data_IF_204979626458
#
_entry.id   IF_204979626458
#
_cell.length_a   1.000
_cell.length_b   1.000
_cell.length_c   1.000
_cell.angle_alpha   90.00
_cell.angle_beta   90.00
_cell.angle_gamma   90.00
#
_symmetry.space_group_name_H-M   'P 1'
#
loop_
_entity.id
_entity.type
_entity.pdbx_description
1 polymer ?
#
# COMPACT_ATOMS: atom_id res chain seq x y z
N UNK A 1 -2.34 -20.44 1.69
CA UNK A 1 -1.21 -19.66 2.56
C UNK A 1 -0.59 -19.18 0.98
N UNK A 2 -0.24 -19.67 -0.35
CA UNK A 2 0.29 -19.05 -1.50
C UNK A 2 -1.01 -18.04 -2.42
N UNK A 3 -1.85 -17.97 -1.87
CA UNK A 3 -3.20 -17.13 -2.28
C UNK A 3 -3.55 -15.84 -1.82
N UNK A 4 -2.49 -16.11 -0.12
CA UNK A 4 -2.92 -14.54 0.46
C UNK A 4 -2.05 -13.82 0.17
N UNK A 5 -0.90 -13.93 -0.02
CA UNK A 5 0.38 -13.35 -0.25
C UNK A 5 0.10 -12.87 -1.79
N UNK A 6 -0.40 -13.34 -2.85
CA UNK A 6 -0.66 -13.03 -3.99
C UNK A 6 -2.16 -11.83 -3.95
N UNK A 7 -3.06 -11.87 -3.20
CA UNK A 7 -4.07 -11.12 -3.28
C UNK A 7 -3.68 -9.84 -2.39
N UNK A 8 -2.71 -9.84 -1.30
CA UNK A 8 -1.96 -8.78 -0.67
C UNK A 8 -1.21 -7.90 -1.84
N UNK A 9 -0.76 -8.62 -2.57
CA UNK A 9 0.30 -7.91 -3.63
C UNK A 9 -0.30 -6.98 -4.19
N UNK A 10 -1.62 -7.02 -4.56
CA UNK A 10 -2.48 -6.21 -5.33
C UNK A 10 -3.63 -5.19 -4.21
N UNK A 11 -3.01 -5.34 -2.77
CA UNK A 11 -3.85 -4.34 -2.44
C UNK A 11 -3.67 -2.66 -2.75
N UNK A 12 -4.49 -1.99 -2.84
CA UNK A 12 -4.74 -1.15 -3.17
C UNK A 12 -4.78 0.17 -2.16
N UNK A 13 -4.56 -0.49 -1.47
CA UNK A 13 -4.99 0.13 0.41
C UNK A 13 -3.20 0.22 0.51
N UNK A 14 -2.17 -0.30 0.55
CA UNK A 14 -1.06 -0.31 0.93
C UNK A 14 -0.07 -0.19 -0.03
N UNK A 15 0.90 1.16 0.87
CA UNK A 15 1.54 1.93 -0.14
C UNK A 15 2.77 1.12 -0.54
N UNK A 16 3.30 1.23 -1.57
CA UNK A 16 3.89 -0.34 -2.48
C UNK A 16 5.17 0.09 -1.74
N UNK A 17 5.94 -0.65 -0.83
CA UNK A 17 7.17 -0.66 -0.50
C UNK A 17 8.13 -0.88 -2.05
N UNK A 18 8.83 0.20 -1.74
CA UNK A 18 10.33 0.33 -2.28
C UNK A 18 11.29 -0.24 -1.42
N UNK A 19 11.59 -1.44 -1.18
CA UNK A 19 11.73 -2.05 -0.65
C UNK A 19 13.53 -1.90 -1.37
N UNK A 20 14.36 -0.86 -1.03
CA UNK A 20 15.08 -0.16 -1.31
C UNK A 20 16.51 -0.79 -1.13
N UNK A 21 16.66 -2.01 -0.23
CA UNK A 21 17.60 -3.33 -0.34
C UNK A 21 17.75 -4.24 -1.32
N UNK A 22 16.73 -4.73 -1.83
CA UNK A 22 16.57 -5.41 -2.67
C UNK A 22 16.90 -4.78 -4.23
N UNK A 23 16.22 -3.52 -4.53
CA UNK A 23 16.83 -2.78 -5.24
C UNK A 23 17.86 -2.41 -5.75
N UNK A 24 19.09 -1.52 -4.31
CA UNK A 24 20.31 -1.61 -4.46
C UNK A 24 20.78 -2.98 -5.09
N UNK A 25 20.64 -4.23 -4.06
CA UNK A 25 21.30 -5.65 -4.74
C UNK A 25 21.43 -5.34 -5.83
N UNK A 26 20.35 -5.61 -7.01
CA UNK A 26 19.48 -5.89 -8.04
C UNK A 26 20.48 -4.77 -8.78
N UNK A 27 20.53 -3.20 -8.75
CA UNK A 27 20.94 -2.48 -9.79
C UNK A 27 22.63 -2.84 -9.46
N UNK A 28 23.34 -2.76 -7.93
CA UNK A 28 24.92 -3.37 -8.24
C UNK A 28 25.20 -4.92 -8.54
N UNK A 29 24.49 -5.74 -8.54
CA UNK A 29 24.55 -7.07 -9.35
C UNK A 29 24.31 -6.59 -11.03
N UNK A 30 23.57 -5.90 -11.49
CA UNK A 30 23.34 -5.91 -12.67
C UNK A 30 24.85 -4.83 -12.88
N UNK A 31 25.11 -4.25 -11.68
CA UNK A 31 25.85 -2.63 -12.77
C UNK A 31 27.87 -3.86 -12.45
N UNK A 32 27.92 -4.89 -11.27
CA UNK A 32 29.07 -5.97 -11.13
C UNK A 32 29.41 -6.57 -12.72
N UNK A 33 27.64 -7.29 -13.21
CA UNK A 33 27.90 -8.12 -14.29
C UNK A 33 28.56 -7.25 -15.81
N UNK A 34 28.03 -5.84 -15.75
CA UNK A 34 28.25 -5.37 -16.77
C UNK A 34 29.13 -4.43 -16.55
N UNK A 35 30.00 -4.35 -15.46
CA UNK A 35 31.55 -3.81 -15.56
C UNK A 35 32.31 -5.31 -15.70
N UNK A 36 32.02 -6.58 -15.76
CA UNK A 36 32.87 -7.46 -15.75
C UNK A 36 32.72 -7.55 -17.50
N UNK A 37 31.46 -7.72 -17.69
CA UNK A 37 30.94 -7.74 -19.44
C UNK A 37 31.77 -6.74 -20.56
N UNK A 38 31.83 -5.60 -19.63
CA UNK A 38 32.87 -4.35 -20.54
C UNK A 38 34.65 -5.08 -20.67
N UNK A 39 35.01 -5.28 -18.85
CA UNK A 39 36.60 -5.88 -18.94
C UNK A 39 36.73 -6.97 -19.96
N UNK A 40 35.89 -7.90 -20.32
CA UNK A 40 36.21 -8.75 -21.08
C UNK A 40 36.14 -8.60 -21.95
N UNK A 41 35.28 -7.53 -23.34
CA UNK A 41 35.32 -7.09 -24.05
C UNK A 41 36.76 -6.61 -24.72
N UNK A 42 37.12 -5.61 -23.50
CA UNK A 42 38.11 -4.94 -23.65
C UNK A 42 39.58 -6.14 -23.96
N UNK A 43 39.67 -6.98 -22.99
CA UNK A 43 40.87 -7.80 -22.50
C UNK A 43 40.61 -8.36 -24.39
N UNK A 44 39.45 -8.91 -24.46
CA UNK A 44 39.61 -10.02 -25.93
C UNK A 44 39.78 -9.32 -27.31
N UNK A 45 39.83 -8.17 -26.99
CA UNK A 45 39.53 -7.64 -28.70
C UNK A 45 40.13 -6.04 -28.74
N UNK A 46 41.39 -5.74 -28.66
CA UNK A 46 42.05 -4.71 -28.69
C UNK A 46 42.27 -4.15 -29.99
N UNK A 47 41.25 -2.67 -29.90
CA UNK A 47 41.36 -1.43 -31.11
C UNK A 47 39.50 -0.91 -31.12
N UNK A 48 39.97 -0.05 -31.60
CA UNK A 48 38.62 1.40 -31.77
C UNK A 48 36.85 0.44 -31.59
N UNK A 49 37.12 -0.34 -32.39
CA UNK A 49 35.70 -1.07 -32.58
C UNK A 49 34.47 -1.95 -30.93
N UNK A 50 35.97 -1.96 -30.33
CA UNK A 50 35.49 -2.98 -28.99
C UNK A 50 35.32 -1.61 -27.66
N UNK A 51 35.76 -0.06 -27.84
CA UNK A 51 35.04 0.76 -27.28
C UNK A 51 33.51 1.31 -27.89
N UNK A 52 33.23 1.25 -29.11
CA UNK A 52 31.88 1.45 -29.31
C UNK A 52 31.04 0.34 -29.18
N UNK A 53 31.12 -1.03 -29.27
CA UNK A 53 30.65 -2.39 -28.77
C UNK A 53 29.93 -2.15 -26.91
N UNK A 54 31.36 -1.77 -26.36
CA UNK A 54 31.61 -1.40 -24.67
C UNK A 54 30.32 -0.45 -24.22
N UNK A 55 30.51 0.43 -25.02
CA UNK A 55 29.62 1.82 -24.79
C UNK A 55 28.02 1.38 -25.03
N UNK A 56 27.67 0.88 -26.31
CA UNK A 56 26.49 0.03 -26.51
C UNK A 56 25.71 -0.66 -25.73
N UNK A 57 26.69 -1.45 -25.20
CA UNK A 57 26.17 -2.80 -23.87
C UNK A 57 25.92 -1.20 -22.38
N UNK A 58 26.70 -0.78 -22.17
CA UNK A 58 27.03 0.31 -20.96
C UNK A 58 25.27 1.09 -21.43
N UNK A 59 24.79 1.61 -22.32
CA UNK A 59 24.08 2.70 -22.74
C UNK A 59 22.65 1.83 -23.08
N UNK A 60 22.65 0.37 -23.42
CA UNK A 60 21.20 -0.37 -22.97
C UNK A 60 21.11 -0.94 -21.48
N UNK A 61 22.13 -1.39 -21.39
CA UNK A 61 21.77 -1.50 -19.65
C UNK A 61 21.66 -0.30 -18.77
N UNK A 62 22.06 0.87 -18.94
CA UNK A 62 21.90 2.05 -18.38
C UNK A 62 19.94 2.67 -18.52
N UNK A 63 19.88 2.09 -20.12
CA UNK A 63 18.53 2.34 -20.07
C UNK A 63 17.70 1.64 -19.82
N UNK A 64 17.66 -0.01 -19.23
CA UNK A 64 17.12 -0.82 -19.18
C UNK A 64 17.05 -0.72 -17.09
N UNK A 65 18.33 0.14 -16.36
CA UNK A 65 17.63 0.20 -15.00
C UNK A 65 16.99 1.39 -14.96
N UNK A 66 16.96 2.64 -15.77
CA UNK A 66 16.06 3.62 -15.91
C UNK A 66 14.73 3.07 -16.18
N UNK A 67 14.49 2.30 -16.96
CA UNK A 67 12.78 1.96 -17.48
C UNK A 67 12.93 1.01 -16.07
N UNK A 68 13.20 0.38 -15.49
CA UNK A 68 13.24 -0.09 -14.38
C UNK A 68 12.38 1.20 -13.33
N UNK A 69 12.99 1.58 -13.37
CA UNK A 69 13.05 2.98 -11.88
C UNK A 69 11.87 3.32 -12.32
N UNK A 70 11.80 3.90 -13.50
CA UNK A 70 10.44 5.02 -14.12
C UNK A 70 8.90 3.75 -13.93
N UNK A 71 9.18 3.21 -14.34
CA UNK A 71 7.80 2.20 -14.10
C UNK A 71 7.47 1.99 -12.74
N UNK A 72 8.43 1.69 -11.64
CA UNK A 72 8.11 1.65 -10.53
C UNK A 72 7.61 3.29 -9.70
N UNK A 73 8.66 4.43 -10.00
CA UNK A 73 8.26 5.80 -10.14
C UNK A 73 6.57 5.83 -9.94
N UNK A 74 6.62 5.44 -12.07
CA UNK A 74 4.97 5.67 -12.11
C UNK A 74 3.74 4.74 -11.03
N UNK A 75 4.01 3.84 -10.62
CA UNK A 75 3.40 2.73 -9.72
C UNK A 75 3.20 4.02 -8.07
N UNK A 76 4.22 4.09 -7.89
CA UNK A 76 4.23 5.19 -6.73
C UNK A 76 2.77 6.59 -6.91
N UNK A 77 3.58 7.24 -7.62
CA UNK A 77 2.89 8.40 -8.44
C UNK A 77 1.31 8.28 -8.30
N UNK A 78 1.15 6.93 -9.43
CA UNK A 78 -0.61 6.33 -9.76
C UNK A 78 -1.04 6.49 -8.03
N UNK A 79 -0.56 5.56 -7.06
CA UNK A 79 -0.70 5.44 -5.77
C UNK A 79 -0.82 6.29 -5.03
N UNK A 80 -0.52 7.13 -5.11
CA UNK A 80 -0.20 8.60 -4.38
C UNK A 80 -1.57 9.33 -4.74
N UNK A 81 -1.84 9.76 -6.46
CA UNK A 81 -3.20 9.79 -6.90
C UNK A 81 -3.87 9.32 -6.35
N UNK A 82 -4.27 8.04 -6.21
CA UNK A 82 -5.33 7.31 -5.77
C UNK A 82 -5.29 7.41 -4.26
N UNK A 83 -4.68 7.47 -3.31
CA UNK A 83 -4.11 7.73 -1.87
C UNK A 83 -5.14 9.66 -1.82
N UNK A 84 -4.66 10.30 -2.76
CA UNK A 84 -5.02 11.70 -2.06
C UNK A 84 -6.67 12.01 -2.67
N UNK A 85 -7.08 10.84 -3.98
CA UNK A 85 -8.43 11.02 -4.05
C UNK A 85 -9.14 10.53 -3.36
N UNK A 86 -9.18 9.31 -2.82
CA UNK A 86 -9.70 8.74 -1.48
C UNK A 86 -9.66 9.66 -0.11
N UNK A 87 -8.41 10.45 -0.10
CA UNK A 87 -8.66 11.42 1.46
C UNK A 87 -9.38 12.54 0.86
N UNK A 88 -9.39 13.14 -0.17
CA UNK A 88 -10.07 14.47 -0.57
C UNK A 88 -11.13 13.75 -0.43
N UNK A 89 -12.07 12.63 -1.15
CA UNK A 89 -13.44 12.20 -0.90
C UNK A 89 -13.46 11.82 0.67
N UNK A 90 -12.98 11.28 1.48
CA UNK A 90 -12.94 10.98 3.07
C UNK A 90 -13.72 12.28 3.83
N UNK A 91 -12.70 13.24 3.23
CA UNK A 91 -12.57 14.83 3.91
C UNK A 91 -13.87 15.19 3.63
N UNK A 92 -14.34 15.83 2.29
CA UNK A 92 -15.70 15.95 1.74
C UNK A 92 -16.67 15.39 2.55
N UNK A 93 -16.63 14.32 2.61
CA UNK A 93 -18.06 13.22 3.00
C UNK A 93 -18.05 13.61 4.85
N UNK A 94 -16.84 13.66 5.46
CA UNK A 94 -17.24 14.47 6.61
C UNK A 94 -17.24 15.50 7.06
N UNK A 95 -17.15 16.45 6.20
CA UNK A 95 -17.95 17.22 6.39
C UNK A 95 -19.07 17.46 5.86
N UNK A 96 -19.72 16.77 4.78
CA UNK A 96 -21.14 16.56 4.85
C UNK A 96 -22.39 16.12 5.66
N UNK A 97 -21.03 15.24 7.19
CA UNK A 97 -22.02 15.08 8.03
C UNK A 97 -21.23 15.05 9.28
N UNK A 98 -22.70 15.76 10.04
CA UNK A 98 -22.42 15.96 11.89
C UNK A 98 -21.76 15.19 12.61
N UNK A 99 -21.84 13.50 12.45
CA UNK A 99 -21.63 12.21 13.64
C UNK A 99 -20.93 11.49 12.93
N UNK A 100 -19.16 11.60 12.30
CA UNK A 100 -18.36 11.08 12.01
C UNK A 100 -17.33 10.91 12.71
N UNK A 101 -16.67 9.25 12.69
CA UNK A 101 -15.56 9.62 13.72
C UNK A 101 -14.58 8.35 12.42
N UNK A 102 -13.44 8.81 12.25
CA UNK A 102 -12.02 8.05 11.70
C UNK A 102 -11.66 7.05 12.93
N UNK A 103 -11.97 5.53 12.18
CA UNK A 103 -10.98 4.42 12.75
C UNK A 103 -10.52 3.81 11.64
N UNK A 104 -9.39 3.43 11.84
CA UNK A 104 -7.96 2.24 10.99
C UNK A 104 -8.10 0.81 11.87
N UNK A 105 -8.28 0.27 10.34
CA UNK A 105 -8.07 -1.64 10.75
C UNK A 105 -7.21 -2.00 10.41
N UNK A 106 -6.37 -2.23 12.03
CA UNK A 106 -5.09 -3.26 11.88
C UNK A 106 -5.08 -4.33 11.53
N UNK A 107 -5.87 -5.28 11.44
CA UNK A 107 -5.92 -6.72 10.62
C UNK A 107 -7.02 -7.36 10.59
N UNK A 108 -7.26 -8.27 10.08
CA UNK A 108 -8.32 -8.99 10.17
C UNK A 108 -8.04 -10.39 10.56
N UNK A 109 -8.59 -11.24 11.23
CA UNK A 109 -8.49 -12.49 12.30
C UNK A 109 -9.22 -13.54 11.44
N UNK A 110 -10.34 -13.11 11.09
CA UNK A 110 -11.03 -14.94 10.55
C UNK A 110 -12.55 -13.58 9.73
N UNK A 111 -12.57 -14.23 8.13
CA UNK A 111 -13.42 -13.47 7.53
C UNK A 111 -14.46 -14.80 7.25
N UNK A 112 -15.50 -14.45 7.38
CA UNK A 112 -17.06 -14.76 7.39
C UNK A 112 -18.08 -14.38 5.95
N UNK A 113 -19.06 -15.60 5.89
CA UNK A 113 -19.55 -14.95 4.67
C UNK A 113 -20.58 -13.18 4.74
N UNK A 114 -20.78 -13.33 6.13
CA UNK A 114 -21.63 -12.03 6.78
C UNK A 114 -20.62 -10.74 7.26
N UNK A 115 -19.38 -10.95 7.33
CA UNK A 115 -18.66 -10.23 7.87
C UNK A 115 -16.81 -10.52 8.05
N UNK A 116 -16.37 -9.62 9.30
CA UNK A 116 -15.34 -10.20 9.29
C UNK A 116 -14.84 -9.68 10.80
N UNK A 117 -13.89 -10.69 11.27
CA UNK A 117 -13.25 -10.07 12.71
C UNK A 117 -12.27 -9.30 12.63
N UNK A 118 -11.87 -7.89 12.98
CA UNK A 118 -10.67 -7.17 12.46
C UNK A 118 -10.63 -6.49 13.97
N UNK A 119 -9.16 -6.66 14.18
CA UNK A 119 -8.84 -5.30 15.30
C UNK A 119 -8.85 -3.61 14.55
N UNK A 120 -9.55 -3.08 15.62
CA UNK A 120 -9.92 -1.56 15.17
C UNK A 120 -9.05 -0.91 15.90
N UNK A 121 -8.57 0.22 15.42
CA UNK A 121 -8.24 1.87 16.13
C UNK A 121 -9.16 2.92 16.11
N UNK A 122 -9.55 3.43 17.35
CA UNK A 122 -10.32 4.58 16.96
C UNK A 122 -9.36 5.76 16.95
N UNK A 123 -9.09 6.27 15.90
CA UNK A 123 -7.86 7.74 15.53
C UNK A 123 -8.15 8.33 16.51
N UNK A 124 -9.23 8.93 16.94
CA UNK A 124 -9.33 10.51 17.81
C UNK A 124 -8.90 10.10 19.54
N UNK A 125 -8.82 8.29 19.50
CA UNK A 125 -9.31 8.12 21.18
C UNK A 125 -7.50 7.31 20.87
N UNK A 126 -6.95 7.26 20.35
CA UNK A 126 -5.94 5.99 20.18
C UNK A 126 -6.54 4.93 20.54
N UNK A 127 -7.83 4.25 20.85
CA UNK A 127 -8.06 2.83 21.27
C UNK A 127 -8.42 2.07 20.93
N UNK A 128 -7.78 0.81 20.86
CA UNK A 128 -7.80 -0.33 20.15
C UNK A 128 -8.69 -1.15 20.68
N UNK A 129 -9.53 -2.06 19.90
CA UNK A 129 -10.41 -3.15 20.73
C UNK A 129 -10.67 -3.96 19.25
N UNK A 130 -11.51 -5.30 19.65
CA UNK A 130 -11.69 -6.06 18.28
C UNK A 130 -13.64 -5.24 18.09
N UNK A 131 -13.64 -5.69 16.46
CA UNK A 131 -14.71 -5.15 15.70
C UNK A 131 -15.47 -6.54 14.88
N UNK A 132 -16.51 -6.17 14.90
CA UNK A 132 -16.87 -7.08 13.68
C UNK A 132 -17.34 -6.06 12.96
N UNK A 133 -16.61 -6.28 11.24
CA UNK A 133 -17.13 -5.62 10.25
C UNK A 133 -17.94 -6.23 9.49
N UNK A 134 -19.20 -5.80 9.15
CA UNK A 134 -20.25 -6.52 8.31
C UNK A 134 -19.81 -6.07 6.76
N UNK A 135 -20.12 -7.24 6.02
CA UNK A 135 -19.66 -7.04 4.12
C UNK A 135 -20.29 -6.23 3.66
N UNK A 136 -19.29 -5.43 3.14
CA UNK A 136 -20.12 -3.71 2.40
C UNK A 136 -19.98 -3.80 1.21
N UNK A 137 -20.34 -2.65 0.69
CA UNK A 137 -20.08 -2.27 -0.60
C UNK A 137 -18.64 -1.90 -1.20
N UNK A 138 -18.25 -1.67 -0.10
CA UNK A 138 -16.52 -1.55 -0.71
C UNK A 138 -15.50 -2.71 -0.10
N UNK A 139 -14.36 -3.29 -0.76
CA UNK A 139 -13.74 -3.76 0.23
C UNK A 139 -12.71 -3.22 0.64
N UNK A 140 -12.76 -4.07 2.21
CA UNK A 140 -12.36 -3.05 3.31
C UNK A 140 -10.65 -4.16 3.64
N UNK A 141 -9.39 -3.15 3.33
CA UNK A 141 -8.41 -3.89 3.39
C UNK A 141 -7.37 -3.66 5.22
N UNK A 142 -6.62 -4.25 5.33
CA UNK A 142 -5.79 -3.71 6.55
C UNK A 142 -5.13 -2.65 5.95
N UNK A 143 -4.90 -1.94 7.23
CA UNK A 143 -4.60 -0.54 7.35
C UNK A 143 -4.60 0.31 6.96
N UNK A 144 -6.51 0.10 6.73
CA UNK A 144 -7.17 1.05 5.62
C UNK A 144 -8.13 2.00 7.08
N UNK A 145 -8.62 3.54 6.56
CA UNK A 145 -9.01 3.97 7.73
C UNK A 145 -10.26 4.04 6.94
N UNK A 146 -11.35 4.17 8.06
CA UNK A 146 -12.79 4.14 7.87
C UNK A 146 -13.23 5.37 8.30
N UNK A 147 -14.11 6.09 7.47
CA UNK A 147 -14.93 6.79 7.91
C UNK A 147 -16.19 6.37 8.72
N UNK A 148 -16.31 6.52 9.73
CA UNK A 148 -18.11 5.72 9.88
C UNK A 148 -18.87 6.75 10.40
N UNK A 149 -19.92 6.39 10.74
CA UNK A 149 -20.86 6.85 11.56
C UNK A 149 -20.99 6.29 13.00
N UNK A 150 -20.43 6.07 13.74
CA UNK A 150 -20.46 5.50 15.21
C UNK A 150 -22.08 5.16 15.64
N UNK A 151 -22.16 3.89 15.78
CA UNK A 151 -23.81 3.42 16.40
C UNK A 151 -23.92 4.25 17.80
N UNK A 152 -25.18 4.60 17.85
CA UNK A 152 -24.87 5.82 19.57
C UNK A 152 -25.65 4.46 20.44
N UNK A 153 -26.17 3.20 19.89
CA UNK A 153 -26.39 2.02 20.82
C UNK A 153 -25.42 1.29 21.41
N UNK A 154 -24.05 1.59 20.90
CA UNK A 154 -22.90 0.76 21.10
C UNK A 154 -22.38 1.71 21.88
N UNK A 155 -21.83 3.05 21.09
CA UNK A 155 -20.90 3.80 21.85
C UNK A 155 -22.07 5.27 22.63
N UNK A 156 -21.89 5.62 23.99
CA UNK A 156 -22.91 6.32 24.84
C UNK A 156 -21.51 7.16 25.61
N UNK A 157 -21.86 8.75 25.83
CA UNK A 157 -21.09 9.30 26.32
C UNK A 157 -21.05 9.12 27.83
N UNK A 158 -19.96 8.85 28.71
CA UNK A 158 -19.69 8.32 29.86
C UNK A 158 -19.72 6.93 30.07
N UNK A 159 -20.25 6.21 29.15
CA UNK A 159 -20.35 4.36 29.27
C UNK A 159 -18.86 4.03 29.07
N UNK A 160 -18.85 3.21 29.56
CA UNK A 160 -17.50 2.30 29.12
C UNK A 160 -17.72 2.02 27.85
N UNK A 161 -16.40 1.68 27.60
CA UNK A 161 -16.05 0.77 25.76
C UNK A 161 -16.95 -0.32 26.15
N UNK A 162 -17.64 -0.60 24.41
CA UNK A 162 -18.38 -1.82 24.31
C UNK A 162 -16.96 -2.97 24.30
N UNK A 163 -16.90 -3.61 24.39
CA UNK A 163 -15.98 -4.62 24.47
C UNK A 163 -15.58 -5.24 23.11
N UNK A 164 -16.69 -5.74 22.16
CA UNK A 164 -16.44 -5.42 20.58
C UNK A 164 -17.94 -4.21 20.29
N UNK A 165 -17.09 -4.18 19.57
CA UNK A 165 -17.38 -3.01 18.25
C UNK A 165 -18.33 -3.77 16.53
N UNK A 166 -19.95 -3.56 16.66
CA UNK A 166 -20.00 -3.62 15.18
C UNK A 166 -20.49 -2.80 14.67
N UNK A 167 -19.32 -2.56 13.60
CA UNK A 167 -19.43 -2.06 12.34
C UNK A 167 -19.92 -2.60 11.40
N UNK A 168 -21.59 -1.93 11.01
CA UNK A 168 -22.30 -2.22 10.28
C UNK A 168 -21.94 -1.52 8.57
N UNK A 169 -22.74 -2.39 7.47
CA UNK A 169 -22.28 -2.05 6.30
C UNK A 169 -22.54 -0.58 5.82
N UNK A 170 -23.73 -0.21 6.05
CA UNK A 170 -24.06 1.30 5.55
C UNK A 170 -23.69 2.01 6.68
N UNK A 171 -23.13 1.86 7.88
CA UNK A 171 -22.66 2.79 8.77
C UNK A 171 -21.03 3.25 8.21
N UNK A 172 -20.41 2.16 7.56
CA UNK A 172 -19.35 2.78 6.54
C UNK A 172 -19.90 3.80 5.91
N UNK A 173 -19.18 5.00 5.72
CA UNK A 173 -19.41 5.96 4.65
C UNK A 173 -17.90 6.31 3.61
N UNK A 174 -16.90 6.03 3.53
CA UNK A 174 -15.94 6.32 3.48
C UNK A 174 -14.49 5.47 3.62
N UNK A 175 -13.53 5.47 2.62
CA UNK A 175 -12.30 4.38 3.33
C UNK A 175 -11.27 4.98 2.17
N UNK A 176 -9.79 5.34 3.21
CA UNK A 176 -8.66 5.44 2.36
C UNK A 176 -7.20 4.75 2.92
N UNK A 177 -6.29 4.89 2.38
CA UNK A 177 -5.39 4.13 2.76
C UNK A 177 -4.88 5.02 4.36
N UNK A 178 -4.14 4.21 5.07
CA UNK A 178 -3.37 5.18 6.34
C UNK A 178 -2.04 5.86 5.75
N UNK A 179 -2.31 7.29 5.99
CA UNK A 179 -1.21 8.30 5.81
C UNK A 179 0.36 7.70 6.84
N UNK A 180 1.38 7.18 5.74
CA UNK A 180 3.07 6.91 6.47
C UNK A 180 3.59 8.17 5.49
#
# INVERSE_FOLDING_TARGET
MKSEEAVMDNNPMIKPQLSGGLLVAVTVIISMVLLYVVAVILMTWPGFQSVWIAFGVALLAAGLVFWCWARRVQGRRQWQQFANRQWEYLTRIKGEHEATAEITVLSFEEIQPTGSWATIRWNKFGYVQPGWIENGTFAIWPESVLLIRPDPTQIQVGAPWPPTYYLRSHACLAIAPIRV
#
